data_IF_838710486279
#
_entry.id   IF_838710486279
#
_cell.length_a   1.000
_cell.length_b   1.000
_cell.length_c   1.000
_cell.angle_alpha   90.00
_cell.angle_beta   90.00
_cell.angle_gamma   90.00
#
_symmetry.space_group_name_H-M   'P 1'
#
loop_
_entity.id
_entity.type
_entity.pdbx_description
1 polymer ?
#
# COMPACT_ATOMS: atom_id res chain seq x y z
N UNK A 1 -7.99 23.96 50.20
CA UNK A 1 -6.91 23.34 49.11
C UNK A 1 -7.76 23.14 47.70
N UNK A 2 -7.43 23.72 46.75
CA UNK A 2 -8.42 23.16 45.80
C UNK A 2 -7.23 22.70 44.74
N UNK A 3 -7.38 21.11 44.39
CA UNK A 3 -6.37 20.67 43.46
C UNK A 3 -7.31 21.35 42.09
N UNK A 4 -5.97 21.81 41.35
CA UNK A 4 -6.25 21.92 40.19
C UNK A 4 -6.17 20.33 39.06
N UNK A 5 -6.79 21.18 38.19
CA UNK A 5 -7.78 20.02 37.22
C UNK A 5 -6.07 20.60 36.15
N UNK A 6 -5.30 19.41 35.85
CA UNK A 6 -4.77 19.38 34.86
C UNK A 6 -5.60 18.84 33.75
N UNK A 7 -5.40 20.40 32.55
CA UNK A 7 -6.32 20.00 31.32
C UNK A 7 -5.20 18.93 30.49
N UNK A 8 -5.83 17.36 30.12
CA UNK A 8 -5.68 16.45 28.96
C UNK A 8 -5.62 16.88 27.83
N UNK A 9 -4.62 17.59 26.94
CA UNK A 9 -5.13 18.51 25.41
C UNK A 9 -4.76 16.97 24.89
N UNK A 10 -6.02 16.89 24.26
CA UNK A 10 -6.54 15.84 23.38
C UNK A 10 -5.62 15.79 21.90
N UNK A 11 -4.94 14.36 22.05
CA UNK A 11 -4.35 14.33 20.49
C UNK A 11 -4.65 14.77 19.20
N UNK A 12 -6.22 14.36 19.00
CA UNK A 12 -7.10 14.74 17.81
C UNK A 12 -6.99 15.94 17.98
N UNK A 13 -7.56 17.03 18.68
CA UNK A 13 -7.90 18.11 18.12
C UNK A 13 -6.65 18.82 17.49
N UNK A 14 -4.96 18.42 17.66
CA UNK A 14 -4.17 18.83 17.16
C UNK A 14 -3.66 18.74 16.06
N UNK A 15 -3.97 17.07 15.53
CA UNK A 15 -3.85 16.44 14.10
C UNK A 15 -5.16 17.49 13.10
N UNK A 16 -6.48 17.84 13.83
CA UNK A 16 -7.05 18.66 13.10
C UNK A 16 -6.67 20.10 12.26
N UNK A 17 -5.86 20.23 13.41
CA UNK A 17 -5.24 22.12 13.08
C UNK A 17 -3.86 21.76 12.38
N UNK A 18 -3.20 20.56 12.42
CA UNK A 18 -1.78 20.51 11.29
C UNK A 18 -2.76 20.18 10.05
N UNK A 19 -3.25 19.00 9.87
CA UNK A 19 -3.89 18.52 8.58
C UNK A 19 -4.19 19.83 7.82
N UNK A 20 -4.63 20.92 8.52
CA UNK A 20 -4.99 22.00 7.64
C UNK A 20 -3.85 22.80 6.66
N UNK A 21 -2.75 22.73 6.89
CA UNK A 21 -1.55 23.71 6.91
C UNK A 21 -0.31 22.67 6.06
N UNK A 22 -0.47 21.05 5.48
CA UNK A 22 0.08 20.56 4.81
C UNK A 22 0.23 20.58 3.83
N UNK A 23 1.27 21.16 2.98
CA UNK A 23 1.40 21.27 1.49
C UNK A 23 0.94 19.91 0.70
N UNK A 24 1.29 18.41 1.32
CA UNK A 24 0.77 17.47 0.64
C UNK A 24 -0.59 16.99 -0.02
N UNK A 25 -1.58 17.71 0.96
CA UNK A 25 -2.78 17.65 0.57
C UNK A 25 -3.80 18.89 0.05
N UNK A 26 -2.86 19.88 -0.19
CA UNK A 26 -3.75 21.06 -0.86
C UNK A 26 -3.67 21.18 -2.35
N UNK A 27 -3.40 19.81 -3.56
CA UNK A 27 -3.65 19.74 -4.37
C UNK A 27 -5.24 18.60 -4.78
N UNK A 28 -5.82 18.46 -3.72
CA UNK A 28 -7.05 17.83 -3.63
C UNK A 28 -7.73 18.36 -4.52
N UNK A 29 -8.22 18.53 -5.90
CA UNK A 29 -9.02 19.38 -6.50
C UNK A 29 -10.61 18.67 -5.75
N UNK A 30 -11.07 19.19 -5.25
CA UNK A 30 -12.63 18.17 -4.91
C UNK A 30 -13.62 18.64 -6.59
N UNK A 31 -13.00 17.55 -7.87
CA UNK A 31 -13.83 17.49 -8.77
C UNK A 31 -15.46 16.53 -8.35
N UNK A 32 -16.31 17.54 -7.61
CA UNK A 32 -17.69 16.88 -7.71
C UNK A 32 -18.05 16.71 -9.16
N UNK A 33 -18.48 15.97 -9.79
CA UNK A 33 -19.35 15.53 -10.60
C UNK A 33 -19.50 14.18 -10.52
N UNK A 34 -21.15 14.04 -10.29
CA UNK A 34 -21.79 13.09 -11.12
C UNK A 34 -21.69 13.26 -12.50
N UNK A 35 -21.31 11.62 -13.27
CA UNK A 35 -21.37 11.15 -14.49
C UNK A 35 -20.45 11.47 -15.53
N UNK A 36 -19.72 10.37 -15.96
CA UNK A 36 -19.00 10.35 -16.58
C UNK A 36 -18.53 9.02 -17.32
N UNK A 37 -18.59 8.30 -17.77
CA UNK A 37 -17.70 6.68 -18.94
C UNK A 37 -16.59 6.89 -18.66
N UNK A 38 -15.84 6.18 -17.15
CA UNK A 38 -14.64 5.96 -17.32
C UNK A 38 -14.44 4.38 -17.56
N UNK A 39 -13.08 4.39 -18.21
CA UNK A 39 -12.94 2.58 -18.66
C UNK A 39 -12.15 1.94 -16.88
N UNK A 40 -12.50 1.08 -16.96
CA UNK A 40 -12.97 -0.03 -15.76
C UNK A 40 -11.20 0.45 -15.43
N UNK A 41 -10.08 0.75 -14.61
CA UNK A 41 -9.18 0.82 -14.13
C UNK A 41 -8.84 -0.80 -14.14
N UNK A 42 -7.54 -0.53 -15.40
CA UNK A 42 -7.31 -2.42 -15.28
C UNK A 42 -6.62 -2.67 -13.93
N UNK A 43 -6.51 -2.57 -12.72
CA UNK A 43 -6.34 -2.26 -10.96
C UNK A 43 -7.63 -2.76 -10.84
N UNK A 44 -7.95 -3.95 -10.91
CA UNK A 44 -8.34 -4.57 -9.23
C UNK A 44 -7.64 -4.74 -8.43
N UNK A 45 -7.90 -3.74 -7.37
CA UNK A 45 -7.24 -4.05 -6.23
C UNK A 45 -7.46 -5.43 -5.45
N UNK A 46 -7.99 -6.20 -5.87
CA UNK A 46 -8.56 -7.46 -4.96
C UNK A 46 -9.21 -7.07 -3.66
N UNK A 47 -9.72 -5.75 -3.26
CA UNK A 47 -9.81 -5.38 -2.14
C UNK A 47 -11.34 -5.69 -2.24
N UNK A 48 -11.74 -5.89 -1.57
CA UNK A 48 -13.83 -6.46 -1.49
C UNK A 48 -14.12 -5.61 -2.23
N UNK A 49 -15.29 -5.65 -2.68
CA UNK A 49 -16.03 -4.01 -3.31
C UNK A 49 -16.98 -3.50 -2.07
N UNK A 50 -17.15 -4.34 -1.14
CA UNK A 50 -17.71 -3.54 -0.05
C UNK A 50 -16.67 -3.13 0.96
N UNK A 51 -15.63 -2.49 0.61
CA UNK A 51 -14.69 -2.19 1.44
C UNK A 51 -14.68 -0.81 1.08
N UNK A 52 -14.64 -0.15 0.00
CA UNK A 52 -14.52 1.51 0.01
C UNK A 52 -15.10 2.44 1.15
N UNK A 53 -14.49 3.40 1.41
CA UNK A 53 -15.11 4.43 2.79
C UNK A 53 -15.07 5.63 2.28
N UNK A 54 -16.44 5.65 2.24
CA UNK A 54 -16.61 7.37 1.62
C UNK A 54 -15.77 8.08 2.55
N UNK A 55 -15.32 9.18 1.92
CA UNK A 55 -14.48 10.47 2.72
C UNK A 55 -15.29 11.17 4.11
N UNK A 56 -16.75 11.14 3.51
CA UNK A 56 -17.54 11.48 4.98
C UNK A 56 -17.80 10.79 6.20
N UNK A 57 -17.52 9.32 5.70
CA UNK A 57 -17.83 8.58 6.72
C UNK A 57 -16.13 7.88 7.07
N UNK A 58 -14.97 7.83 6.85
CA UNK A 58 -13.60 7.76 7.31
C UNK A 58 -13.20 8.08 8.85
N UNK A 59 -13.48 9.50 9.36
CA UNK A 59 -13.64 9.67 10.51
C UNK A 59 -13.86 8.83 11.49
N UNK A 60 -15.34 8.88 10.99
CA UNK A 60 -16.27 7.77 12.31
C UNK A 60 -16.17 6.33 11.95
N UNK A 61 -15.34 5.73 10.70
CA UNK A 61 -15.03 4.16 10.51
C UNK A 61 -13.95 4.02 11.50
N UNK A 62 -12.40 5.09 11.17
CA UNK A 62 -11.08 4.81 11.43
C UNK A 62 -11.44 4.92 13.35
N UNK A 63 -12.67 6.13 14.26
CA UNK A 63 -12.68 5.79 15.27
C UNK A 63 -13.44 4.48 15.90
N UNK A 64 -14.25 3.72 14.88
CA UNK A 64 -14.98 2.77 15.55
C UNK A 64 -13.87 1.40 15.24
N UNK A 65 -13.43 1.94 14.15
CA UNK A 65 -11.87 0.32 14.27
C UNK A 65 -11.33 0.55 15.21
N UNK A 66 -10.63 1.65 15.84
CA UNK A 66 -9.48 1.76 16.98
C UNK A 66 -11.00 1.32 18.50
N UNK A 67 -11.66 1.13 18.52
CA UNK A 67 -12.53 1.42 19.95
C UNK A 67 -12.07 0.07 20.74
N UNK A 68 -11.66 -0.90 20.17
CA UNK A 68 -11.61 -2.01 21.12
C UNK A 68 -9.53 -2.53 20.60
N UNK A 69 -9.13 -1.79 20.79
CA UNK A 69 -7.45 -2.15 20.58
C UNK A 69 -7.45 -2.94 19.42
N UNK A 70 -7.89 -2.34 18.56
CA UNK A 70 -7.91 -2.48 17.16
C UNK A 70 -8.25 -3.66 16.49
N UNK A 71 -9.39 -4.52 17.31
CA UNK A 71 -9.95 -6.14 16.83
C UNK A 71 -10.10 -5.72 15.32
N UNK A 72 -10.76 -4.73 15.19
CA UNK A 72 -11.78 -4.82 14.13
C UNK A 72 -10.55 -4.49 12.49
N UNK A 73 -9.93 -3.69 12.98
CA UNK A 73 -8.52 -3.66 11.91
C UNK A 73 -7.77 -5.16 11.67
N UNK A 74 -7.67 -5.42 12.91
CA UNK A 74 -6.45 -6.72 12.76
C UNK A 74 -7.48 -7.61 12.57
N UNK A 75 -9.14 -7.97 12.01
CA UNK A 75 -9.73 -8.72 11.50
C UNK A 75 -9.81 -8.49 10.22
N UNK A 76 -9.98 -7.48 9.86
CA UNK A 76 -9.88 -6.26 8.66
C UNK A 76 -8.14 -7.17 7.47
N UNK A 77 -7.02 -6.61 8.48
CA UNK A 77 -5.80 -7.19 8.22
C UNK A 77 -5.85 -8.72 7.64
N UNK A 78 -6.14 -9.57 8.93
CA UNK A 78 -6.30 -10.61 8.40
C UNK A 78 -6.83 -11.56 7.53
N UNK A 79 -8.07 -10.53 6.80
CA UNK A 79 -8.46 -10.83 5.66
C UNK A 79 -7.71 -10.42 4.66
N UNK A 80 -6.98 -9.97 4.29
CA UNK A 80 -6.44 -9.88 3.25
C UNK A 80 -5.75 -10.66 2.48
N UNK A 81 -5.65 -10.68 1.33
CA UNK A 81 -5.07 -12.08 0.49
C UNK A 81 -3.70 -11.69 0.34
N UNK A 82 -3.06 -12.89 1.01
CA UNK A 82 -1.84 -13.21 1.21
C UNK A 82 -1.01 -13.64 -0.26
N UNK A 83 -1.55 -13.89 -1.34
CA UNK A 83 -0.72 -14.30 -2.05
C UNK A 83 0.09 -15.67 -2.20
N UNK A 84 -1.05 -16.40 -1.52
CA UNK A 84 -0.07 -17.50 -1.28
C UNK A 84 -0.13 -18.67 -2.60
N UNK A 85 -1.03 -18.50 -3.33
CA UNK A 85 -1.23 -19.39 -5.20
C UNK A 85 -0.16 -18.53 -6.17
N UNK A 86 0.58 -17.45 -5.33
CA UNK A 86 1.43 -17.37 -6.81
C UNK A 86 3.16 -17.78 -6.63
N UNK A 87 3.34 -17.78 -7.69
CA UNK A 87 4.66 -18.30 -7.93
C UNK A 87 5.75 -17.81 -7.84
N UNK A 88 6.58 -18.11 -6.92
CA UNK A 88 7.86 -17.38 -7.07
C UNK A 88 9.49 -18.07 -7.38
N UNK A 89 8.91 -18.60 -8.37
CA UNK A 89 9.81 -20.43 -8.93
C UNK A 89 11.32 -19.75 -9.04
N UNK A 90 11.40 -18.36 -10.06
CA UNK A 90 12.79 -17.80 -10.35
C UNK A 90 13.63 -16.87 -9.21
N UNK A 91 12.89 -16.75 -8.41
CA UNK A 91 13.59 -16.15 -7.25
C UNK A 91 13.92 -16.96 -6.41
N UNK A 92 13.31 -17.97 -6.29
CA UNK A 92 14.00 -19.20 -5.09
C UNK A 92 14.78 -20.26 -6.15
N UNK A 93 15.20 -20.00 -7.25
CA UNK A 93 16.07 -20.90 -8.12
C UNK A 93 17.54 -20.75 -7.05
N UNK A 94 18.33 -21.80 -7.08
CA UNK A 94 19.48 -21.81 -6.37
C UNK A 94 20.38 -20.78 -7.10
N UNK A 95 20.39 -20.74 -8.10
CA UNK A 95 20.85 -19.55 -8.77
C UNK A 95 21.09 -17.58 -8.84
N UNK A 96 19.74 -17.56 -8.23
CA UNK A 96 19.20 -16.62 -7.70
C UNK A 96 18.57 -16.25 -6.38
N UNK A 97 19.14 -17.35 -5.49
CA UNK A 97 19.09 -17.08 -3.54
C UNK A 97 20.13 -16.32 -3.25
N UNK A 98 21.13 -16.11 -3.80
CA UNK A 98 22.29 -15.34 -3.07
C UNK A 98 22.23 -14.06 -3.33
N UNK A 99 21.27 -13.67 -4.25
CA UNK A 99 20.97 -12.31 -4.45
C UNK A 99 19.46 -11.74 -3.65
N UNK A 100 18.80 -12.39 -2.95
CA UNK A 100 18.09 -12.59 -2.37
C UNK A 100 18.72 -11.79 -0.73
N UNK A 101 18.01 -10.74 0.10
CA UNK A 101 18.75 -9.74 1.58
C UNK A 101 17.62 -10.55 2.36
N UNK A 102 16.75 -11.06 2.16
CA UNK A 102 16.15 -12.23 3.12
C UNK A 102 15.20 -14.13 2.43
N UNK A 103 15.87 -14.91 2.64
CA UNK A 103 15.87 -16.12 2.59
C UNK A 103 14.37 -16.38 1.95
N UNK A 104 13.30 -15.59 2.46
CA UNK A 104 11.45 -16.24 2.62
C UNK A 104 10.88 -14.94 1.61
N UNK A 105 12.01 -13.66 1.27
CA UNK A 105 11.37 -12.71 0.17
C UNK A 105 11.68 -12.80 -0.97
N UNK A 106 11.23 -12.88 -1.57
CA UNK A 106 11.55 -13.22 -3.51
C UNK A 106 10.30 -12.83 -4.10
N UNK A 107 10.67 -11.73 -5.44
CA UNK A 107 9.59 -11.54 -6.33
C UNK A 107 8.60 -12.73 -6.97
N UNK A 108 7.39 -12.37 -7.16
CA UNK A 108 6.51 -13.05 -8.04
C UNK A 108 6.98 -13.56 -9.42
N UNK A 109 6.58 -14.13 -10.30
CA UNK A 109 7.59 -14.41 -11.67
C UNK A 109 6.64 -13.69 -12.27
N UNK A 110 5.11 -13.51 -11.75
CA UNK A 110 4.00 -12.68 -12.66
C UNK A 110 4.53 -11.42 -12.75
N UNK A 111 5.33 -10.79 -11.94
CA UNK A 111 5.44 -9.40 -12.10
C UNK A 111 6.66 -8.93 -11.58
N UNK A 112 7.72 -9.95 -11.61
CA UNK A 112 9.24 -9.72 -11.82
C UNK A 112 9.69 -8.72 -12.63
N UNK A 113 10.70 -7.88 -12.27
CA UNK A 113 11.82 -7.22 -13.18
C UNK A 113 12.59 -8.04 -13.70
N UNK A 114 13.02 -8.73 -15.07
CA UNK A 114 13.70 -8.90 -15.79
C UNK A 114 15.24 -7.83 -16.45
N UNK A 115 15.91 -7.79 -16.12
CA UNK A 115 17.28 -7.03 -16.54
C UNK A 115 17.87 -7.41 -17.73
N UNK A 116 17.91 -6.27 -18.93
CA UNK A 116 18.61 -6.70 -19.50
C UNK A 116 20.25 -7.13 -19.49
N UNK A 117 20.53 -8.15 -20.01
CA UNK A 117 22.17 -8.24 -20.05
C UNK A 117 22.95 -7.41 -21.11
N UNK A 118 23.91 -7.44 -20.91
CA UNK A 118 25.22 -6.90 -21.69
C UNK A 118 26.11 -7.64 -21.53
N UNK A 119 26.41 -8.38 -22.89
CA UNK A 119 27.81 -9.18 -22.74
C UNK A 119 29.43 -8.10 -22.44
N UNK A 120 29.06 -7.09 -23.22
CA UNK A 120 30.16 -6.36 -23.31
C UNK A 120 30.42 -5.71 -21.48
N UNK A 121 29.67 -6.09 -20.58
CA UNK A 121 30.37 -5.78 -19.25
C UNK A 121 29.82 -7.03 -18.41
N UNK A 122 30.95 -6.94 -18.05
CA UNK A 122 30.72 -8.43 -16.97
C UNK A 122 30.28 -8.14 -15.94
N UNK A 123 29.68 -7.17 -15.06
CA UNK A 123 28.69 -7.34 -14.14
C UNK A 123 27.43 -7.10 -14.42
N UNK A 124 27.03 -7.11 -15.72
CA UNK A 124 25.39 -7.12 -16.86
C UNK A 124 25.35 -8.44 -16.96
N UNK A 125 25.69 -9.65 -16.57
CA UNK A 125 25.72 -10.90 -17.36
C UNK A 125 24.40 -11.28 -16.77
N UNK A 126 23.48 -10.59 -15.56
CA UNK A 126 22.18 -11.64 -15.14
C UNK A 126 21.20 -10.43 -15.52
N UNK A 127 19.87 -11.31 -15.51
CA UNK A 127 18.13 -11.33 -15.58
C UNK A 127 17.81 -11.11 -14.60
N UNK A 128 18.68 -11.53 -13.54
CA UNK A 128 17.78 -11.25 -11.94
C UNK A 128 17.52 -10.00 -11.48
N UNK A 129 16.75 -9.58 -10.74
CA UNK A 129 16.59 -8.57 -9.47
C UNK A 129 15.41 -8.92 -8.80
N UNK A 130 15.97 -8.96 -7.65
CA UNK A 130 14.87 -8.93 -6.29
C UNK A 130 13.65 -8.02 -6.25
N UNK A 131 13.02 -7.72 -7.38
CA UNK A 131 12.10 -6.77 -7.59
C UNK A 131 10.97 -6.58 -8.46
N UNK A 132 10.18 -6.50 -7.71
CA UNK A 132 8.64 -6.60 -8.84
C UNK A 132 8.00 -5.10 -9.16
N UNK A 133 7.17 -4.69 -10.12
CA UNK A 133 6.21 -3.67 -10.53
C UNK A 133 5.09 -4.16 -9.63
N UNK A 134 4.89 -2.64 -9.23
CA UNK A 134 3.54 -2.30 -8.57
C UNK A 134 2.75 -1.37 -9.27
N UNK A 135 1.32 -2.02 -9.52
CA UNK A 135 0.30 -0.97 -9.77
C UNK A 135 -0.22 0.14 -8.59
N UNK A 136 -0.36 1.59 -9.89
CA UNK A 136 -1.26 2.35 -8.81
C UNK A 136 -2.22 2.81 -9.31
N UNK A 137 -2.92 3.29 -8.43
CA UNK A 137 -4.82 4.05 -8.61
C UNK A 137 -5.53 3.98 -9.77
N UNK A 138 -4.79 4.07 -10.75
CA UNK A 138 -4.98 4.46 -12.22
C UNK A 138 -3.92 4.08 -13.29
N UNK A 139 -3.04 3.55 -13.19
CA UNK A 139 -1.45 3.44 -13.65
C UNK A 139 -1.29 1.58 -13.58
N UNK A 140 -0.60 0.96 -14.15
CA UNK A 140 -0.64 -0.34 -14.38
C UNK A 140 0.94 0.17 -14.40
N UNK A 141 2.27 -1.03 -13.36
CA UNK A 141 3.14 -0.84 -13.56
C UNK A 141 4.16 0.64 -12.65
N UNK A 142 3.18 1.50 -12.35
CA UNK A 142 3.77 2.61 -12.07
C UNK A 142 5.04 2.64 -10.80
N UNK A 143 5.31 1.72 -9.81
CA UNK A 143 6.17 1.93 -9.09
C UNK A 143 7.19 0.71 -9.27
N UNK A 144 8.24 0.81 -8.65
CA UNK A 144 9.36 -0.60 -8.28
C UNK A 144 10.02 -0.50 -6.85
#
# INVERSE_FOLDING_TARGET
MTMGATESTDLYTTINDTVKQDALYANVEVKNTNGGTGATPAFDPLIPKTCPVSISDLGTHVASYHSDTNAAFNQQYQGLYTGDDLRSTVGFSDQNKPFNRFKNIAPYDENMIILQTNASLEKCQREYINATYIDGYSSANKFI
#
